data_IF_796822115106
#
_entry.id   IF_796822115106
#
_cell.length_a   1.000
_cell.length_b   1.000
_cell.length_c   1.000
_cell.angle_alpha   90.00
_cell.angle_beta   90.00
_cell.angle_gamma   90.00
#
_symmetry.space_group_name_H-M   'P 1'
#
loop_
_entity.id
_entity.type
_entity.pdbx_description
1 polymer ?
#
# COMPACT_ATOMS: atom_id res chain seq x y z
N UNK A 1 -6.13 27.71 9.03
CA UNK A 1 -5.63 26.29 9.28
C UNK A 1 -3.86 26.47 8.73
N UNK A 2 -2.82 26.00 8.95
CA UNK A 2 -1.85 25.63 8.40
C UNK A 2 -1.49 24.47 9.44
N UNK A 3 -0.94 23.83 7.59
CA UNK A 3 -0.67 22.41 8.19
C UNK A 3 0.89 22.38 8.28
N UNK A 4 2.00 21.95 8.81
CA UNK A 4 3.40 21.36 8.54
C UNK A 4 3.29 20.87 7.39
N UNK A 5 4.14 21.22 7.12
CA UNK A 5 4.63 19.92 5.90
C UNK A 5 5.06 18.22 6.24
N UNK A 6 5.50 18.20 7.32
CA UNK A 6 5.78 17.37 8.21
C UNK A 6 4.62 15.93 8.73
N UNK A 7 3.40 16.87 8.35
CA UNK A 7 1.86 16.38 8.46
C UNK A 7 1.29 15.91 7.44
N UNK A 8 2.03 16.07 5.95
CA UNK A 8 1.23 15.87 4.51
C UNK A 8 2.40 15.03 3.74
N UNK A 9 1.17 13.77 3.10
CA UNK A 9 1.00 12.61 2.55
C UNK A 9 1.07 13.11 1.19
N UNK A 10 1.99 12.58 -0.11
CA UNK A 10 1.44 12.40 -1.27
C UNK A 10 1.28 10.61 -1.49
N UNK A 11 -0.15 10.16 -2.39
CA UNK A 11 0.03 9.01 -2.44
C UNK A 11 -0.34 8.96 -4.05
N UNK A 12 0.73 7.66 -4.96
CA UNK A 12 0.83 8.17 -6.24
C UNK A 12 0.21 6.56 -6.81
N UNK A 13 0.43 6.22 -7.91
CA UNK A 13 0.25 4.76 -8.21
C UNK A 13 1.00 5.03 -9.68
N UNK A 14 1.88 4.94 -9.90
CA UNK A 14 2.84 5.10 -11.22
C UNK A 14 2.79 4.06 -12.00
N UNK A 15 2.63 2.64 -11.86
CA UNK A 15 2.40 1.99 -13.18
C UNK A 15 1.05 1.32 -12.90
N UNK A 16 -0.09 2.25 -12.43
CA UNK A 16 -1.82 2.02 -12.96
C UNK A 16 -2.04 2.17 -14.40
N UNK A 17 -2.62 0.60 -14.51
CA UNK A 17 -2.69 0.74 -16.08
C UNK A 17 -3.66 -0.53 -16.48
N UNK A 18 -4.71 -0.48 -17.02
CA UNK A 18 -6.12 -0.85 -17.35
C UNK A 18 -6.95 -0.83 -16.20
N UNK A 19 -6.59 -0.10 -15.50
CA UNK A 19 -7.08 0.04 -14.41
C UNK A 19 -8.19 1.51 -13.81
N UNK A 20 -9.26 1.29 -13.42
CA UNK A 20 -9.88 2.46 -12.71
C UNK A 20 -10.17 3.60 -14.05
N UNK A 21 -10.37 3.06 -15.17
CA UNK A 21 -10.12 3.75 -16.90
C UNK A 21 -9.20 4.62 -17.32
N UNK A 22 -7.92 4.03 -16.57
CA UNK A 22 -6.76 4.72 -16.29
C UNK A 22 -5.67 4.04 -17.47
N UNK A 23 -5.20 4.36 -18.82
CA UNK A 23 -4.44 3.73 -19.38
C UNK A 23 -3.09 4.42 -19.98
N UNK A 24 -1.79 3.57 -19.14
CA UNK A 24 -0.69 4.67 -18.90
C UNK A 24 0.36 4.69 -20.28
N UNK A 25 0.84 5.28 -20.74
CA UNK A 25 1.63 5.69 -22.51
C UNK A 25 3.36 5.43 -21.58
N UNK A 26 3.93 5.74 -22.43
CA UNK A 26 5.28 6.01 -22.27
C UNK A 26 6.04 6.94 -21.53
N UNK A 27 5.05 8.24 -21.51
CA UNK A 27 5.51 9.11 -20.77
C UNK A 27 5.00 9.01 -19.25
N UNK A 28 4.38 8.04 -18.95
CA UNK A 28 3.90 7.60 -17.71
C UNK A 28 4.76 7.72 -16.32
N UNK A 29 6.07 6.71 -16.67
CA UNK A 29 7.19 6.74 -15.62
C UNK A 29 7.77 7.82 -15.89
N UNK A 30 8.85 8.41 -16.62
CA UNK A 30 9.19 9.83 -16.71
C UNK A 30 8.73 10.56 -15.93
N UNK A 31 7.17 10.88 -16.20
CA UNK A 31 6.34 11.82 -15.46
C UNK A 31 6.55 11.63 -13.90
N UNK A 32 6.62 10.05 -13.42
CA UNK A 32 6.42 10.15 -11.88
C UNK A 32 7.70 9.61 -11.27
N UNK A 33 9.02 9.54 -12.31
CA UNK A 33 10.32 10.40 -11.68
C UNK A 33 10.49 11.47 -11.64
N UNK A 34 10.17 12.66 -12.71
CA UNK A 34 10.05 13.55 -12.38
C UNK A 34 9.37 14.12 -11.01
N UNK A 35 8.16 13.72 -10.89
CA UNK A 35 7.65 14.39 -9.78
C UNK A 35 7.80 13.79 -8.33
N UNK A 36 8.62 12.64 -8.67
CA UNK A 36 8.88 11.95 -7.48
C UNK A 36 10.27 12.24 -6.94
N UNK A 37 11.11 12.56 -7.94
CA UNK A 37 12.58 13.47 -7.33
C UNK A 37 12.15 14.83 -6.74
N UNK A 38 11.04 15.69 -7.81
CA UNK A 38 10.97 17.14 -7.04
C UNK A 38 10.29 16.87 -5.69
N UNK A 39 9.81 15.75 -5.32
CA UNK A 39 8.96 15.74 -3.56
C UNK A 39 10.52 16.14 -2.69
N UNK A 40 11.49 15.41 -3.12
CA UNK A 40 12.42 15.55 -2.16
C UNK A 40 12.97 16.83 -1.60
N UNK A 41 12.55 17.98 -2.09
CA UNK A 41 12.61 19.66 -1.87
C UNK A 41 11.66 19.75 -0.91
N UNK A 42 10.39 18.79 -0.28
CA UNK A 42 9.65 19.02 0.42
C UNK A 42 9.58 18.50 1.84
N UNK A 43 9.90 18.76 3.01
CA UNK A 43 9.79 17.79 3.94
C UNK A 43 8.41 16.96 4.42
N UNK A 44 8.10 16.09 3.88
CA UNK A 44 6.89 15.61 3.66
C UNK A 44 6.81 14.59 4.75
N UNK A 45 5.54 14.17 5.37
CA UNK A 45 5.36 13.39 6.15
C UNK A 45 5.73 11.58 5.30
N UNK A 46 5.43 11.98 4.45
CA UNK A 46 5.40 10.35 3.37
C UNK A 46 5.01 10.34 2.26
N UNK A 47 6.11 9.52 1.45
CA UNK A 47 5.36 9.33 -0.18
C UNK A 47 4.48 7.83 -0.01
N UNK A 48 3.66 7.71 -0.47
CA UNK A 48 2.50 6.72 -0.44
C UNK A 48 2.69 5.86 -2.06
N UNK A 49 3.47 4.91 -2.41
CA UNK A 49 3.20 4.43 -3.45
C UNK A 49 2.56 2.86 -3.26
N UNK A 50 1.85 2.41 -4.55
CA UNK A 50 1.21 1.08 -4.69
C UNK A 50 2.19 0.59 -6.00
N UNK A 51 2.49 -0.68 -5.27
CA UNK A 51 2.22 -2.24 -6.32
C UNK A 51 1.63 -1.81 -7.50
N UNK A 52 1.75 -2.34 -8.99
CA UNK A 52 0.42 -2.22 -10.18
C UNK A 52 -0.55 -3.10 -9.23
N UNK A 53 -1.48 -2.64 -9.72
CA UNK A 53 -3.00 -3.07 -9.63
C UNK A 53 -3.09 -4.16 -10.56
N UNK A 54 -2.79 -4.54 -11.73
CA UNK A 54 -3.00 -5.34 -12.98
C UNK A 54 -1.02 -6.09 -13.15
N UNK A 55 -1.48 -7.26 -14.10
CA UNK A 55 0.04 -7.85 -14.41
C UNK A 55 0.24 -6.72 -15.81
N UNK A 56 1.19 -6.34 -15.13
CA UNK A 56 2.46 -5.14 -16.25
C UNK A 56 3.06 -5.47 -16.53
N UNK A 57 3.73 -6.70 -16.23
CA UNK A 57 5.25 -7.71 -16.84
C UNK A 57 5.49 -7.69 -18.71
N UNK A 58 4.26 -7.50 -19.07
CA UNK A 58 4.18 -7.08 -21.04
C UNK A 58 4.40 -5.93 -21.59
N UNK A 59 4.27 -4.79 -20.28
CA UNK A 59 4.24 -3.48 -20.74
C UNK A 59 5.29 -2.85 -20.39
N UNK A 60 6.00 -2.80 -22.06
CA UNK A 60 7.77 -2.24 -21.64
C UNK A 60 8.04 -1.02 -20.91
N UNK A 61 7.19 -0.47 -20.66
CA UNK A 61 7.05 1.09 -20.42
C UNK A 61 6.78 1.42 -18.87
N UNK A 62 6.62 -0.14 -18.62
CA UNK A 62 5.99 0.08 -17.26
C UNK A 62 6.98 -0.35 -16.28
N UNK A 63 6.36 -0.38 -15.02
CA UNK A 63 7.72 -0.92 -14.02
C UNK A 63 6.75 -1.98 -12.87
N UNK A 64 6.81 -3.03 -12.85
CA UNK A 64 6.75 -4.23 -11.77
C UNK A 64 7.04 -4.11 -10.47
N UNK A 65 7.88 -3.49 -9.83
CA UNK A 65 8.59 -3.34 -9.04
C UNK A 65 9.02 -1.90 -8.81
N UNK A 66 7.59 -1.37 -7.91
CA UNK A 66 7.77 0.02 -8.18
C UNK A 66 8.90 0.56 -6.48
N UNK A 67 8.70 -0.22 -5.47
CA UNK A 67 9.37 0.12 -3.85
C UNK A 67 10.81 0.07 -4.75
N UNK A 68 11.32 -1.17 -5.26
CA UNK A 68 12.84 -1.15 -6.03
C UNK A 68 12.90 -0.17 -6.73
N UNK A 69 12.34 0.32 -7.82
CA UNK A 69 12.50 1.94 -8.42
C UNK A 69 12.78 3.16 -7.70
N UNK A 70 11.52 3.04 -7.00
CA UNK A 70 11.64 5.36 -6.27
C UNK A 70 12.09 4.82 -4.96
N UNK A 71 12.31 3.81 -4.68
CA UNK A 71 13.68 3.80 -2.84
C UNK A 71 14.76 4.54 -3.27
N UNK A 72 15.46 4.34 -4.06
CA UNK A 72 16.67 4.98 -4.46
C UNK A 72 16.19 6.63 -4.85
N UNK A 73 15.47 6.73 -5.23
CA UNK A 73 15.20 8.51 -5.94
C UNK A 73 14.37 9.03 -4.85
N UNK A 74 13.47 8.49 -4.02
CA UNK A 74 13.24 9.34 -2.70
C UNK A 74 13.67 9.18 -1.22
N UNK A 75 14.04 10.31 -0.94
CA UNK A 75 14.79 10.00 0.19
C UNK A 75 14.16 10.38 1.81
N UNK A 76 12.73 10.46 1.45
CA UNK A 76 11.95 10.39 3.33
C UNK A 76 11.21 9.19 3.09
N UNK A 77 10.34 9.45 4.16
CA UNK A 77 9.49 8.08 4.50
C UNK A 77 9.20 7.26 3.18
N UNK A 78 8.99 6.36 2.91
CA UNK A 78 8.45 5.90 1.37
C UNK A 78 7.35 4.35 2.21
N UNK A 79 5.83 4.68 1.96
CA UNK A 79 5.21 3.74 2.64
C UNK A 79 4.40 2.84 0.97
N UNK A 80 4.47 1.88 1.18
CA UNK A 80 4.29 0.55 -0.09
C UNK A 80 3.18 0.35 0.31
N UNK A 81 2.37 -0.45 -0.90
CA UNK A 81 0.84 -0.86 -1.36
C UNK A 81 0.87 -1.70 -2.26
N UNK A 82 -0.30 -2.48 -2.01
CA UNK A 82 -0.95 -3.44 -2.69
C UNK A 82 -0.49 -5.18 -3.05
N UNK A 83 -1.20 -6.37 -2.48
CA UNK A 83 -1.04 -7.50 -2.59
C UNK A 83 0.10 -7.93 -1.40
N UNK A 84 0.49 -6.95 -0.50
CA UNK A 84 1.28 -7.72 0.68
C UNK A 84 0.76 -8.33 1.49
N UNK A 85 1.40 -9.81 2.08
CA UNK A 85 1.38 -10.26 2.99
C UNK A 85 1.97 -10.15 4.16
N UNK A 86 1.76 -10.70 5.39
CA UNK A 86 2.65 -10.82 6.48
C UNK A 86 4.44 -10.38 6.14
N UNK A 87 4.49 -11.64 5.39
CA UNK A 87 5.62 -12.46 5.19
C UNK A 87 6.40 -11.23 4.07
N UNK A 88 5.56 -10.70 2.82
CA UNK A 88 5.99 -9.59 1.60
C UNK A 88 6.06 -8.42 2.39
N UNK A 89 5.32 -7.87 3.38
CA UNK A 89 5.37 -6.70 4.08
C UNK A 89 6.53 -6.89 4.56
N UNK A 90 6.93 -7.59 5.52
CA UNK A 90 8.40 -7.91 6.22
C UNK A 90 9.49 -8.23 5.43
N UNK A 91 9.29 -8.54 4.38
CA UNK A 91 10.89 -8.82 3.36
C UNK A 91 10.99 -7.38 2.59
N UNK A 92 9.61 -6.61 2.45
CA UNK A 92 9.96 -5.48 1.50
C UNK A 92 11.17 -4.64 2.28
N UNK A 93 10.24 -4.34 3.72
CA UNK A 93 11.08 -3.44 4.84
C UNK A 93 12.51 -4.01 5.21
N UNK A 94 13.14 -5.29 5.39
CA UNK A 94 14.32 -5.78 5.39
C UNK A 94 14.67 -5.72 4.41
N UNK A 95 14.59 -5.69 3.45
CA UNK A 95 15.31 -5.47 1.50
C UNK A 95 15.55 -3.61 1.48
N UNK A 96 15.31 -3.15 2.75
CA UNK A 96 15.07 -1.75 2.59
C UNK A 96 14.86 -1.10 1.00
N UNK A 97 13.57 -1.79 0.96
CA UNK A 97 12.75 -1.20 -0.60
C UNK A 97 11.53 0.01 0.17
N UNK A 98 11.13 -0.23 1.83
CA UNK A 98 10.47 0.81 1.84
C UNK A 98 10.14 0.86 3.01
N UNK A 99 10.03 2.22 3.86
CA UNK A 99 9.88 1.82 5.35
C UNK A 99 8.72 1.56 6.27
N UNK A 100 7.12 1.62 5.48
CA UNK A 100 6.18 1.39 5.53
C UNK A 100 5.39 0.86 4.83
N UNK A 101 4.37 -0.35 5.33
CA UNK A 101 3.95 -0.84 4.31
C UNK A 101 1.88 -1.04 4.71
N UNK A 102 1.47 -0.59 3.57
CA UNK A 102 -0.20 -0.39 4.11
C UNK A 102 -1.18 -1.58 3.54
N UNK A 103 -2.06 -1.96 4.20
CA UNK A 103 -2.89 -3.25 3.95
C UNK A 103 -4.32 -2.61 3.89
N UNK A 104 -5.10 -2.91 2.80
CA UNK A 104 -6.13 -2.24 2.77
C UNK A 104 -7.10 -3.44 3.20
N UNK A 105 -7.44 -4.54 2.05
CA UNK A 105 -8.58 -5.68 2.07
C UNK A 105 -8.34 -6.66 3.93
N UNK A 106 -7.23 -6.84 4.27
CA UNK A 106 -7.02 -6.96 5.14
C UNK A 106 -6.74 -6.68 6.56
N UNK A 107 -7.09 -5.11 6.48
CA UNK A 107 -7.39 -4.24 7.86
C UNK A 107 -9.16 -4.71 7.20
N UNK A 108 -9.55 -4.41 6.04
CA UNK A 108 -11.76 -4.65 6.42
C UNK A 108 -11.88 -5.46 7.06
N UNK A 109 -11.45 -6.63 6.60
CA UNK A 109 -11.86 -7.98 7.75
C UNK A 109 -11.01 -7.93 9.03
N UNK A 110 -10.01 -7.64 9.16
CA UNK A 110 -9.22 -7.85 10.39
C UNK A 110 -9.15 -6.42 11.39
N UNK A 111 -9.64 -6.18 11.88
CA UNK A 111 -9.35 -4.43 12.77
C UNK A 111 -8.57 -4.83 13.70
N UNK A 112 -7.77 -5.59 14.16
CA UNK A 112 -6.76 -6.17 15.09
C UNK A 112 -5.31 -6.40 14.25
N UNK A 113 -5.35 -6.39 12.97
CA UNK A 113 -4.59 -6.95 12.08
C UNK A 113 -2.63 -6.78 12.45
N UNK A 114 -2.52 -6.02 13.22
CA UNK A 114 -1.13 -5.68 13.59
C UNK A 114 -0.99 -6.85 14.98
N UNK A 115 -2.14 -7.22 15.78
CA UNK A 115 -1.76 -8.05 16.58
C UNK A 115 -1.89 -9.66 16.16
N UNK A 116 -2.66 -9.61 15.02
CA UNK A 116 -2.78 -10.90 14.60
C UNK A 116 -1.33 -11.01 13.84
N UNK A 117 -0.93 -10.48 13.32
CA UNK A 117 0.57 -10.45 12.75
C UNK A 117 1.43 -10.80 13.88
N UNK A 118 1.30 -10.00 14.59
CA UNK A 118 2.45 -10.03 15.95
C UNK A 118 2.84 -11.81 16.66
N UNK A 119 1.21 -12.27 16.57
CA UNK A 119 1.07 -13.32 17.10
C UNK A 119 1.04 -14.69 15.95
N UNK A 120 1.23 -14.55 14.63
CA UNK A 120 0.65 -15.23 13.76
C UNK A 120 -0.27 -15.79 13.65
N UNK A 121 -1.31 -15.42 14.02
CA UNK A 121 -3.05 -15.55 13.97
C UNK A 121 -3.77 -15.74 12.90
N UNK A 122 -4.55 -16.67 12.82
CA UNK A 122 -4.93 -16.57 11.82
C UNK A 122 -5.83 -15.16 11.17
N UNK A 123 -5.90 -15.22 9.65
CA UNK A 123 -6.46 -13.55 9.10
C UNK A 123 -8.12 -14.31 9.16
N UNK A 124 -8.82 -13.83 8.98
CA UNK A 124 -10.25 -13.47 8.54
C UNK A 124 -10.43 -13.54 7.05
N UNK A 125 -11.42 -13.74 6.47
CA UNK A 125 -11.42 -13.63 4.89
C UNK A 125 -12.47 -12.36 4.60
N UNK A 126 -11.94 -11.41 3.92
CA UNK A 126 -12.98 -10.35 3.83
C UNK A 126 -14.19 -10.50 2.67
N UNK A 127 -14.89 -9.98 2.43
CA UNK A 127 -16.17 -10.04 1.13
C UNK A 127 -16.62 -9.29 0.89
N UNK A 128 -15.63 -8.90 -0.88
CA UNK A 128 -15.58 -7.87 -1.86
C UNK A 128 -17.32 -7.32 -2.13
N UNK A 129 -18.24 -8.04 -2.04
CA UNK A 129 -20.09 -7.42 -1.95
C UNK A 129 -20.22 -6.76 -0.83
N UNK A 130 -19.44 -6.80 -0.08
CA UNK A 130 -20.05 -5.98 1.22
C UNK A 130 -18.98 -4.30 0.64
N UNK A 131 -18.24 -4.58 0.65
CA UNK A 131 -17.13 -3.16 0.26
C UNK A 131 -17.78 -1.70 0.18
N UNK A 132 -18.87 -1.89 -0.61
CA UNK A 132 -19.69 -0.70 -0.84
C UNK A 132 -21.27 -0.74 -0.27
N UNK A 133 -21.56 -1.90 0.14
CA UNK A 133 -22.68 -2.04 0.76
C UNK A 133 -22.89 -0.69 2.12
N UNK A 134 -24.06 -0.33 1.76
CA UNK A 134 -24.52 0.28 3.05
C UNK A 134 -25.48 -0.57 4.29
N UNK A 135 -24.71 -1.23 5.04
CA UNK A 135 -25.31 -2.25 5.71
C UNK A 135 -23.49 -2.00 7.00
N UNK A 136 -24.25 -2.56 8.48
CA UNK A 136 -23.00 -2.94 9.49
C UNK A 136 -22.12 -4.06 9.10
N UNK A 137 -23.09 -5.32 8.46
CA UNK A 137 -22.39 -6.47 7.69
C UNK A 137 -21.42 -6.44 7.46
N UNK A 138 -19.94 -6.92 6.97
CA UNK A 138 -18.57 -6.77 6.70
C UNK A 138 -18.37 -5.16 6.81
N UNK A 139 -18.69 -4.60 7.73
CA UNK A 139 -18.52 -3.08 8.18
C UNK A 139 -17.36 -3.02 9.68
N UNK A 140 -18.60 -3.68 10.36
CA UNK A 140 -18.20 -3.07 11.87
C UNK A 140 -18.42 -4.89 12.82
N UNK A 141 -18.90 -5.28 12.06
CA UNK A 141 -18.75 -6.95 12.63
C UNK A 141 -18.01 -7.59 12.34
N UNK A 142 -16.86 -7.52 11.53
CA UNK A 142 -15.64 -8.69 11.60
C UNK A 142 -15.20 -8.99 13.29
N UNK A 143 -14.62 -10.63 13.43
CA UNK A 143 -14.30 -10.38 14.97
C UNK A 143 -12.94 -10.10 14.99
N UNK A 144 -12.44 -9.60 16.60
CA UNK A 144 -11.23 -9.74 17.08
C UNK A 144 -11.06 -11.06 16.96
N UNK A 145 -9.70 -11.36 17.12
CA UNK A 145 -8.48 -12.27 17.25
C UNK A 145 -8.76 -12.70 18.87
N UNK A 146 -8.96 -13.86 19.86
CA UNK A 146 -9.48 -14.09 20.81
C UNK A 146 -8.34 -15.00 21.09
N UNK A 147 -7.34 -15.06 21.87
CA UNK A 147 -6.25 -16.16 21.78
C UNK A 147 -6.87 -17.12 22.56
N UNK A 148 -7.19 -18.22 22.69
CA UNK A 148 -8.13 -19.34 23.49
C UNK A 148 -6.72 -20.00 24.27
N UNK A 149 -6.71 -19.62 25.56
CA UNK A 149 -5.60 -19.67 26.59
C UNK A 149 -6.57 -21.71 26.85
N UNK A 150 -5.91 -22.40 26.85
CA UNK A 150 -5.92 -23.92 27.15
C UNK A 150 -6.07 -24.16 28.36
N UNK A 151 -7.33 -24.05 28.91
CA UNK A 151 -6.90 -24.37 30.35
C UNK A 151 -6.68 -25.84 30.86
#
# INVERSE_FOLDING_TARGET
MFFPENRIGVRLNPSLHESFGIIATEETIPTFDYIIERLNDYNLAYLHLSEPFTDVSNVSFLVSNIAERYRPRYKGTLMINNGFTQETGNKIILDEHADLVAFGKLFISNPDLPTRFALNAPMADWNEDLFYASTKEGYIDYPEYKETIDS
#
